data_IF_693315683754
#
_entry.id   IF_693315683754
#
_cell.length_a   1.000
_cell.length_b   1.000
_cell.length_c   1.000
_cell.angle_alpha   90.00
_cell.angle_beta   90.00
_cell.angle_gamma   90.00
#
_symmetry.space_group_name_H-M   'P 1'
#
loop_
_entity.id
_entity.type
_entity.pdbx_description
1 polymer ?
#
# COMPACT_ATOMS: atom_id res chain seq x y z
N UNK A 1 28.24 -7.93 -11.52
CA UNK A 1 27.89 -7.50 -10.19
C UNK A 1 27.39 -8.88 -9.04
N UNK A 2 28.58 -9.33 -7.92
CA UNK A 2 28.03 -9.73 -7.23
C UNK A 2 26.42 -9.98 -6.40
N UNK A 3 26.13 -11.61 -6.63
CA UNK A 3 24.55 -11.61 -5.72
C UNK A 3 24.64 -10.93 -5.18
N UNK A 4 25.28 -10.78 -3.93
CA UNK A 4 24.77 -9.95 -2.43
C UNK A 4 24.70 -8.38 -3.22
N UNK A 5 25.71 -7.89 -3.65
CA UNK A 5 25.40 -6.12 -4.37
C UNK A 5 23.74 -6.06 -5.24
N UNK A 6 23.36 -7.31 -5.35
CA UNK A 6 22.16 -7.52 -6.89
C UNK A 6 21.09 -7.30 -5.40
N UNK A 7 20.84 -8.02 -4.35
CA UNK A 7 19.84 -8.26 -3.59
C UNK A 7 19.75 -6.68 -2.73
N UNK A 8 20.96 -6.24 -2.59
CA UNK A 8 20.93 -4.98 -1.58
C UNK A 8 20.42 -4.06 -2.24
N UNK A 9 20.70 -3.71 -3.76
CA UNK A 9 20.21 -3.13 -4.51
C UNK A 9 18.67 -2.92 -5.07
N UNK A 10 18.29 -4.40 -5.18
CA UNK A 10 16.76 -4.53 -5.02
C UNK A 10 16.30 -4.18 -3.87
N UNK A 11 16.32 -4.24 -2.52
CA UNK A 11 16.10 -3.97 -1.29
C UNK A 11 16.24 -2.67 -1.50
N UNK A 12 17.02 -1.93 -1.19
CA UNK A 12 17.05 -0.75 -1.48
C UNK A 12 16.27 0.35 -2.28
N UNK A 13 16.13 0.02 -3.72
CA UNK A 13 14.95 0.39 -4.34
C UNK A 13 13.89 0.24 -4.44
N UNK A 14 13.64 -0.98 -3.27
CA UNK A 14 12.25 -1.45 -2.99
C UNK A 14 11.63 -0.03 -2.04
N UNK A 15 12.64 0.49 -0.98
CA UNK A 15 12.46 1.51 -0.29
C UNK A 15 12.11 2.94 -0.53
N UNK A 16 13.21 3.46 -2.34
CA UNK A 16 13.28 4.39 -2.36
C UNK A 16 12.54 4.44 -3.46
N UNK A 17 12.40 3.84 -4.28
CA UNK A 17 11.86 3.76 -5.73
C UNK A 17 11.03 2.59 -6.08
N UNK A 18 10.13 1.51 -5.19
CA UNK A 18 9.74 0.45 -5.99
C UNK A 18 9.22 0.39 -7.38
N UNK A 19 8.97 0.90 -7.97
CA UNK A 19 8.79 0.48 -9.62
C UNK A 19 10.13 0.16 -10.00
N UNK A 20 11.01 0.92 -9.90
CA UNK A 20 12.63 0.14 -10.13
C UNK A 20 12.91 -1.00 -10.00
N UNK A 21 12.80 -1.29 -8.45
CA UNK A 21 13.29 -2.82 -8.08
C UNK A 21 11.89 -3.53 -8.73
N UNK A 22 10.64 -3.52 -8.81
CA UNK A 22 10.02 -4.05 -9.57
C UNK A 22 10.36 -4.86 -11.14
N UNK A 23 10.91 -4.03 -11.75
CA UNK A 23 11.74 -3.86 -13.15
C UNK A 23 12.80 -4.80 -13.40
N UNK A 24 13.90 -4.96 -11.92
CA UNK A 24 14.93 -5.19 -12.24
C UNK A 24 14.27 -6.95 -11.15
N UNK A 25 13.41 -7.27 -10.42
CA UNK A 25 12.53 -8.62 -10.10
C UNK A 25 12.08 -8.80 -11.18
N UNK A 26 11.62 -8.56 -12.19
CA UNK A 26 11.00 -9.36 -13.23
C UNK A 26 11.72 -9.63 -14.37
N UNK A 27 13.19 -9.54 -14.29
CA UNK A 27 14.22 -9.09 -15.38
C UNK A 27 14.93 -10.60 -15.01
N UNK A 28 14.99 -10.55 -14.01
CA UNK A 28 15.47 -12.06 -12.86
C UNK A 28 14.79 -12.59 -12.39
N UNK A 29 14.62 -13.90 -13.01
CA UNK A 29 13.50 -15.50 -12.44
C UNK A 29 13.59 -15.80 -10.94
N UNK A 30 14.85 -15.48 -10.61
CA UNK A 30 15.37 -15.61 -8.77
C UNK A 30 14.12 -14.70 -7.92
N UNK A 31 14.00 -13.65 -8.71
CA UNK A 31 12.94 -12.61 -7.53
C UNK A 31 11.67 -12.87 -7.69
N UNK A 32 11.29 -13.78 -8.83
CA UNK A 32 9.86 -13.84 -9.32
C UNK A 32 9.15 -14.61 -8.15
N UNK A 33 9.62 -15.66 -7.12
CA UNK A 33 9.30 -15.82 -5.59
C UNK A 33 9.06 -14.57 -4.54
N UNK A 34 9.81 -13.88 -4.64
CA UNK A 34 9.11 -12.41 -3.92
C UNK A 34 8.10 -11.31 -4.45
N UNK A 35 7.38 -11.70 -5.68
CA UNK A 35 6.24 -10.84 -6.05
C UNK A 35 4.94 -11.60 -5.11
N UNK A 36 4.77 -12.90 -4.89
CA UNK A 36 4.00 -12.95 -4.34
C UNK A 36 3.65 -12.29 -2.77
N UNK A 37 5.34 -12.45 -1.98
CA UNK A 37 5.43 -11.94 -0.86
C UNK A 37 5.38 -10.62 -1.28
N UNK A 38 5.51 -9.28 -1.64
CA UNK A 38 5.46 -8.13 -1.81
C UNK A 38 3.72 -8.01 -1.75
N UNK A 39 3.29 -8.85 -2.35
CA UNK A 39 1.57 -8.66 -2.62
C UNK A 39 0.85 -8.53 -1.38
N UNK A 40 1.01 -9.75 -0.73
CA UNK A 40 0.76 -10.48 0.52
C UNK A 40 0.72 -9.39 1.91
N UNK A 41 2.42 -9.25 1.61
CA UNK A 41 2.61 -8.23 2.81
C UNK A 41 1.83 -6.79 2.71
N UNK A 42 2.26 -5.96 1.14
CA UNK A 42 1.46 -4.80 1.13
C UNK A 42 0.23 -4.69 1.59
N UNK A 43 -0.93 -5.96 1.03
CA UNK A 43 -2.26 -6.56 1.48
C UNK A 43 -2.30 -6.04 2.91
N UNK A 44 -1.68 -6.77 3.32
CA UNK A 44 -1.83 -6.73 5.17
C UNK A 44 -1.44 -4.89 5.71
N UNK A 45 -0.73 -4.44 5.13
CA UNK A 45 -0.02 -3.01 5.86
C UNK A 45 -1.36 -2.04 4.95
N UNK A 46 -1.86 -2.21 4.28
CA UNK A 46 -2.95 -1.33 3.22
C UNK A 46 -3.87 -1.77 4.36
N UNK A 47 -4.48 -3.45 4.20
CA UNK A 47 -6.32 -3.70 5.21
C UNK A 47 -5.74 -2.82 6.69
N UNK A 48 -4.96 -3.23 7.37
CA UNK A 48 -4.86 -2.63 8.47
C UNK A 48 -4.64 -1.03 8.72
N UNK A 49 -4.14 -0.19 7.51
CA UNK A 49 -3.92 1.20 7.38
C UNK A 49 -4.96 1.65 7.12
N UNK A 50 -6.32 1.54 5.82
CA UNK A 50 -7.40 1.61 5.78
C UNK A 50 -8.14 1.22 6.84
N UNK A 51 -8.57 0.29 7.49
CA UNK A 51 -9.53 -0.26 8.55
C UNK A 51 -9.27 0.83 9.40
N UNK A 52 -7.93 1.05 9.99
CA UNK A 52 -7.64 2.15 10.94
C UNK A 52 -8.00 3.50 10.68
N UNK A 53 -7.50 4.23 9.33
CA UNK A 53 -7.98 5.38 9.31
C UNK A 53 -9.53 5.56 9.18
N UNK A 54 -10.31 4.62 8.77
CA UNK A 54 -11.89 4.16 8.09
C UNK A 54 -12.48 4.31 9.83
N UNK A 55 -12.12 3.60 10.35
CA UNK A 55 -12.87 3.09 11.48
C UNK A 55 -12.64 3.73 13.00
N UNK A 56 -11.42 4.20 13.17
CA UNK A 56 -10.91 4.70 14.65
C UNK A 56 -10.40 5.96 14.07
N UNK A 57 -10.03 6.32 13.14
CA UNK A 57 -9.22 7.54 12.96
C UNK A 57 -9.88 8.84 12.96
N UNK A 58 -10.61 8.74 11.77
CA UNK A 58 -11.90 9.73 10.72
C UNK A 58 -13.00 9.73 11.81
N UNK A 59 -13.90 8.64 12.38
CA UNK A 59 -14.94 9.13 13.14
C UNK A 59 -14.47 10.25 13.93
N UNK A 60 -13.42 9.91 15.26
CA UNK A 60 -13.03 10.95 16.17
C UNK A 60 -12.50 11.99 15.51
N UNK A 61 -11.72 11.87 14.16
CA UNK A 61 -11.73 13.49 13.73
C UNK A 61 -13.18 13.99 13.29
N UNK A 62 -14.07 13.58 12.42
CA UNK A 62 -15.35 13.88 12.72
C UNK A 62 -16.03 14.43 13.83
N UNK A 63 -16.38 13.92 14.67
CA UNK A 63 -16.58 13.87 16.23
C UNK A 63 -16.31 15.50 16.81
N UNK A 64 -14.66 15.35 16.87
CA UNK A 64 -13.51 16.59 17.28
C UNK A 64 -14.14 17.73 16.20
N UNK A 65 -14.15 17.87 14.81
CA UNK A 65 -14.23 18.67 14.17
C UNK A 65 -15.77 19.63 14.44
N UNK A 66 -16.72 18.58 14.59
CA UNK A 66 -18.33 19.06 15.12
C UNK A 66 -18.42 19.75 16.32
N UNK A 67 -17.48 18.88 17.47
CA UNK A 67 -17.58 19.62 19.02
C UNK A 67 -16.86 20.90 19.03
N UNK A 68 -16.04 21.14 18.24
CA UNK A 68 -15.63 22.74 17.85
C UNK A 68 -15.80 23.42 16.83
N UNK A 69 -17.14 23.26 15.98
CA UNK A 69 -17.53 23.86 15.10
C UNK A 69 -16.37 24.56 14.03
N UNK A 70 -15.25 23.81 14.18
CA UNK A 70 -14.22 23.93 12.92
C UNK A 70 -14.65 23.10 11.74
N UNK A 71 -14.61 23.76 10.28
CA UNK A 71 -15.09 23.35 8.99
C UNK A 71 -15.28 21.90 8.82
N UNK A 72 -16.11 21.38 8.47
CA UNK A 72 -16.66 20.17 8.21
C UNK A 72 -15.30 19.25 7.34
N UNK A 73 -14.79 18.48 8.08
CA UNK A 73 -14.40 17.33 6.67
C UNK A 73 -14.67 17.00 5.73
N UNK A 74 -14.29 17.00 4.72
CA UNK A 74 -14.83 16.56 3.55
C UNK A 74 -15.36 15.21 3.94
N UNK A 75 -17.18 15.08 3.65
CA UNK A 75 -17.23 13.87 3.57
C UNK A 75 -16.73 12.35 3.46
N UNK A 76 -16.30 11.49 4.58
CA UNK A 76 -15.28 10.64 4.20
C UNK A 76 -15.96 9.56 3.55
N UNK A 77 -15.99 9.11 1.82
CA UNK A 77 -16.91 8.12 0.94
C UNK A 77 -16.92 6.37 1.76
N UNK A 78 -17.40 6.48 3.06
CA UNK A 78 -17.04 4.68 3.55
C UNK A 78 -17.03 3.81 2.06
N UNK A 79 -17.79 4.25 1.46
CA UNK A 79 -17.93 2.94 0.20
C UNK A 79 -16.43 3.17 -0.07
N UNK A 80 -15.99 3.93 -0.49
CA UNK A 80 -14.47 4.03 -1.40
C UNK A 80 -13.33 3.52 -0.04
N UNK A 81 -13.53 3.46 1.50
CA UNK A 81 -13.18 2.49 2.29
C UNK A 81 -12.89 1.58 2.25
N UNK A 82 -14.56 0.79 2.09
CA UNK A 82 -14.89 -0.41 2.32
C UNK A 82 -14.58 -1.03 0.98
N UNK A 83 -14.47 -0.61 -0.30
CA UNK A 83 -13.93 -1.16 -1.11
C UNK A 83 -12.29 -1.29 -1.57
N UNK A 84 -11.62 -0.27 -1.05
CA UNK A 84 -9.78 -0.31 -0.55
C UNK A 84 -9.83 -1.46 0.36
N UNK A 85 -10.27 -1.55 1.14
CA UNK A 85 -10.21 -2.84 2.31
C UNK A 85 -10.46 -4.35 1.88
N UNK A 86 -11.61 -4.44 0.82
CA UNK A 86 -12.06 -5.60 -0.16
C UNK A 86 -10.68 -5.69 -1.18
N UNK A 87 -10.57 -4.66 -1.72
CA UNK A 87 -9.22 -4.39 -2.54
C UNK A 87 -7.89 -5.19 -1.80
N UNK A 88 -7.79 -4.66 -0.67
CA UNK A 88 -6.38 -5.14 -0.12
C UNK A 88 -6.82 -6.40 0.81
N UNK A 89 -7.53 -6.98 1.30
CA UNK A 89 -8.03 -8.41 1.21
C UNK A 89 -7.74 -9.21 0.19
N UNK A 90 -8.36 -9.04 -0.85
CA UNK A 90 -8.12 -9.62 -2.15
C UNK A 90 -6.53 -9.95 -3.13
N UNK A 91 -5.74 -9.05 -2.36
CA UNK A 91 -4.23 -8.64 -2.67
C UNK A 91 -3.94 -10.24 -2.06
N UNK A 92 -4.23 -10.67 -0.44
CA UNK A 92 -3.78 -11.08 0.43
C UNK A 92 -3.89 -11.87 -0.20
N UNK A 93 -5.04 -12.57 -0.52
CA UNK A 93 -5.65 -14.15 -1.06
C UNK A 93 -4.68 -14.15 -2.23
N UNK A 94 -4.83 -13.56 -3.25
CA UNK A 94 -4.12 -13.79 -4.00
C UNK A 94 -2.64 -13.64 -4.40
N UNK A 95 -1.82 -13.11 -3.62
CA UNK A 95 -0.52 -13.00 -3.13
C UNK A 95 0.00 -14.79 -2.61
N UNK A 96 -1.10 -15.42 -1.82
CA UNK A 96 -0.62 -16.76 -1.08
C UNK A 96 -1.16 -17.45 -1.83
N UNK A 97 -1.74 -17.10 -2.99
CA UNK A 97 -2.75 -18.44 -4.09
C UNK A 97 -1.50 -18.42 -5.16
N UNK A 98 -1.20 -17.42 -5.53
CA UNK A 98 0.46 -17.01 -6.20
C UNK A 98 1.67 -17.88 -5.88
N UNK A 99 1.95 -17.54 -4.46
CA UNK A 99 3.29 -17.96 -3.92
C UNK A 99 2.85 -19.56 -3.77
N UNK A 100 1.82 -20.05 -3.21
CA UNK A 100 1.69 -21.55 -3.78
C UNK A 100 1.21 -22.24 -5.22
N UNK A 101 1.29 -21.22 -6.38
CA UNK A 101 1.46 -21.86 -7.51
C UNK A 101 3.01 -22.04 -8.04
N UNK A 102 3.84 -20.49 -7.44
CA UNK A 102 5.02 -20.84 -8.24
C UNK A 102 5.75 -21.68 -7.31
N UNK A 103 5.65 -21.79 -5.82
CA UNK A 103 6.53 -22.87 -5.57
C UNK A 103 6.26 -24.58 -5.82
N UNK A 104 4.81 -24.98 -6.87
CA UNK A 104 5.00 -25.71 -7.18
C UNK A 104 5.49 -26.18 -8.99
N UNK A 105 5.93 -24.54 -9.42
CA UNK A 105 6.24 -24.51 -10.63
C UNK A 105 7.50 -24.04 -10.96
N UNK A 106 8.23 -23.22 -9.89
CA UNK A 106 9.57 -22.63 -9.51
C UNK A 106 9.73 -21.32 -10.60
N UNK A 107 8.17 -20.93 -11.26
CA UNK A 107 8.47 -19.82 -12.00
C UNK A 107 7.16 -19.34 -12.03
N UNK A 108 7.22 -17.61 -12.33
CA UNK A 108 6.13 -17.38 -12.35
C UNK A 108 5.81 -17.36 -13.78
N UNK A 109 4.17 -17.53 -14.28
CA UNK A 109 3.61 -17.44 -15.90
C UNK A 109 3.43 -16.13 -16.14
N UNK A 110 3.55 -15.17 -17.53
CA UNK A 110 4.24 -13.95 -17.73
C UNK A 110 2.67 -13.25 -17.89
N UNK A 111 1.67 -14.25 -17.82
CA UNK A 111 0.59 -13.84 -17.59
C UNK A 111 -0.34 -12.70 -16.54
N UNK A 112 0.57 -13.93 -15.62
CA UNK A 112 -0.19 -13.53 -13.69
C UNK A 112 0.76 -11.98 -13.56
N UNK A 113 2.34 -12.12 -14.32
CA UNK A 113 2.98 -11.05 -14.23
C UNK A 113 2.90 -9.74 -14.29
N UNK A 114 1.75 -9.67 -15.12
CA UNK A 114 0.95 -7.94 -15.84
C UNK A 114 0.27 -7.95 -14.68
N UNK A 115 -0.74 -8.64 -14.46
CA UNK A 115 -1.60 -8.47 -13.17
C UNK A 115 -1.09 -8.03 -11.45
N UNK A 116 0.45 -9.01 -11.56
CA UNK A 116 0.95 -8.38 -10.16
C UNK A 116 1.04 -6.94 -10.31
N UNK A 117 1.60 -6.13 -11.60
CA UNK A 117 2.28 -5.16 -11.61
C UNK A 117 1.15 -4.46 -11.68
N UNK A 118 -0.05 -3.97 -12.04
CA UNK A 118 -1.08 -3.47 -12.58
C UNK A 118 -1.28 -2.96 -11.08
N UNK A 119 -1.56 -3.99 -9.94
CA UNK A 119 -1.74 -4.32 -8.60
C UNK A 119 -0.39 -3.33 -7.77
N UNK A 120 0.72 -3.50 -7.98
CA UNK A 120 1.32 -2.75 -7.40
C UNK A 120 1.79 -1.48 -7.63
N UNK A 121 1.22 -1.41 -8.77
CA UNK A 121 1.59 0.51 -9.69
C UNK A 121 0.17 0.79 -8.77
N UNK A 122 -0.90 -0.02 -8.40
CA UNK A 122 -2.04 0.83 -7.88
C UNK A 122 -1.44 1.66 -6.81
N UNK A 123 -0.66 0.52 -5.91
CA UNK A 123 -0.57 0.08 -4.26
C UNK A 123 0.45 1.62 -4.60
N UNK A 124 1.69 1.40 -5.59
CA UNK A 124 2.28 2.77 -4.88
C UNK A 124 1.36 4.09 -5.51
N UNK A 125 0.61 4.07 -6.51
CA UNK A 125 0.03 5.14 -6.50
C UNK A 125 -1.33 5.40 -5.12
N UNK A 126 -1.89 4.63 -4.46
CA UNK A 126 -2.19 4.70 -3.18
C UNK A 126 -1.54 5.32 -1.85
N UNK A 127 -0.41 4.69 -1.81
CA UNK A 127 0.84 5.20 -1.20
C UNK A 127 1.38 6.36 -1.18
N UNK A 128 1.34 6.95 -2.17
CA UNK A 128 2.04 8.14 -2.72
C UNK A 128 0.56 9.32 -2.51
N UNK A 129 -0.59 9.00 -2.68
CA UNK A 129 -1.71 9.74 -2.75
C UNK A 129 -1.72 9.96 -1.07
N UNK A 130 -1.84 8.75 -0.12
CA UNK A 130 -2.00 9.01 1.15
C UNK A 130 -0.63 9.77 1.98
N UNK A 131 0.37 9.53 1.31
CA UNK A 131 1.83 10.03 2.04
C UNK A 131 1.42 11.43 1.19
N UNK A 132 1.08 12.12 0.42
CA UNK A 132 0.89 13.51 0.05
C UNK A 132 -0.28 14.02 0.81
N UNK A 133 -1.45 13.23 0.32
CA UNK A 133 -2.25 14.09 1.68
C UNK A 133 -2.03 14.01 3.03
N UNK A 134 -1.06 13.67 3.70
CA UNK A 134 -0.79 13.25 4.96
C UNK A 134 0.12 14.46 5.32
N UNK A 135 1.34 15.01 3.81
CA UNK A 135 1.92 15.93 4.01
C UNK A 135 1.23 17.29 4.15
N UNK A 136 0.22 17.32 3.36
CA UNK A 136 -0.42 18.65 2.26
C UNK A 136 -1.67 18.99 3.30
N UNK A 137 -2.39 18.01 4.16
CA UNK A 137 -3.07 18.40 5.28
C UNK A 137 -2.32 18.75 6.84
N UNK A 138 -2.07 20.60 7.01
CA UNK A 138 -1.24 21.09 7.37
C UNK A 138 -1.56 20.18 8.68
N UNK A 139 -0.96 20.19 10.03
CA UNK A 139 -0.69 20.17 11.15
C UNK A 139 -0.76 21.64 11.74
N UNK A 140 -1.81 22.13 11.01
CA UNK A 140 -1.91 23.76 11.42
C UNK A 140 -2.21 24.05 12.75
N UNK A 141 -1.20 24.19 13.57
CA UNK A 141 -1.17 24.63 15.00
C UNK A 141 -2.05 24.47 15.55
N UNK A 142 -2.53 23.71 16.68
CA UNK A 142 -3.91 24.55 17.51
C UNK A 142 -3.38 25.67 18.00
N UNK A 143 -3.01 26.52 18.10
CA UNK A 143 -2.97 27.95 19.11
C UNK A 143 -4.36 27.85 19.57
N UNK A 144 -4.31 27.04 20.63
CA UNK A 144 -5.09 27.43 22.19
C UNK A 144 -5.33 29.22 22.38
N UNK A 145 -6.14 30.06 21.93
CA UNK A 145 -5.88 31.05 22.54
C UNK A 145 -7.20 30.71 23.77
N UNK A 146 -6.73 30.73 24.82
CA UNK A 146 -6.90 31.11 25.78
C UNK A 146 -8.36 32.42 25.80
N UNK A 147 -9.59 32.13 26.52
CA UNK A 147 -10.31 33.51 26.53
C UNK A 147 -10.98 33.17 27.96
#
# INVERSE_FOLDING_TARGET
MDIAKKHFLVVALLWIFAPMAWVLMWQDKRYHTWFPTLLWINGIIFTIVFTTQAFLILPKLTYFYAKYNIHSLPRFNNAIAIFLIIFAVFQIIFGFHLKKKIQKKGKILDHYMGIIFVILSLDFLLGILTGLLSLLLPVNKMTFSPR
#
